data_IF_287631161861
#
_entry.id   IF_287631161861
#
_cell.length_a   1.000
_cell.length_b   1.000
_cell.length_c   1.000
_cell.angle_alpha   90.00
_cell.angle_beta   90.00
_cell.angle_gamma   90.00
#
_symmetry.space_group_name_H-M   'P 1'
#
loop_
_entity.id
_entity.type
_entity.pdbx_description
1 polymer ?
#
# COMPACT_ATOMS: atom_id res chain seq x y z
N UNK A 1 6.50 0.22 -14.29
CA UNK A 1 6.67 -0.29 -12.55
C UNK A 1 5.60 0.08 -11.91
N UNK A 2 4.56 0.13 -10.79
CA UNK A 2 4.07 0.89 -10.41
C UNK A 2 4.50 0.84 -8.82
N UNK A 3 4.68 2.06 -8.38
CA UNK A 3 5.02 2.09 -7.14
C UNK A 3 4.32 0.94 -5.92
N UNK A 4 3.54 0.57 -6.03
CA UNK A 4 2.89 -0.02 -5.17
C UNK A 4 3.50 -1.93 -5.03
N UNK A 5 3.54 -2.36 -6.51
CA UNK A 5 4.48 -3.45 -6.84
C UNK A 5 5.56 -3.69 -6.39
N UNK A 6 6.57 -1.99 -6.68
CA UNK A 6 7.67 -1.90 -6.31
C UNK A 6 8.14 -1.97 -4.77
N UNK A 7 7.27 -1.40 -3.86
CA UNK A 7 7.51 -1.53 -2.70
C UNK A 7 7.12 -2.79 -2.13
N UNK A 8 6.04 -4.24 -2.46
CA UNK A 8 5.99 -4.97 -2.39
C UNK A 8 6.94 -6.16 -2.50
N UNK A 9 7.58 -5.65 -3.24
CA UNK A 9 8.75 -6.84 -4.01
C UNK A 9 9.94 -6.55 -3.14
N UNK A 10 10.29 -5.50 -2.68
CA UNK A 10 11.39 -4.94 -1.44
C UNK A 10 11.30 -5.58 -0.72
N UNK A 11 9.66 -5.06 0.17
CA UNK A 11 9.34 -6.01 1.29
C UNK A 11 9.71 -7.29 1.63
N UNK A 12 9.05 -8.24 0.39
CA UNK A 12 9.33 -9.22 0.16
C UNK A 12 10.80 -10.07 0.18
N UNK A 13 11.61 -9.29 -0.41
CA UNK A 13 13.11 -9.87 -0.40
C UNK A 13 13.46 -9.90 1.18
N UNK A 14 13.19 -8.20 1.43
CA UNK A 14 13.55 -9.05 3.02
C UNK A 14 13.16 -9.19 4.29
N UNK A 15 11.33 -8.81 4.39
CA UNK A 15 10.63 -9.79 5.29
C UNK A 15 9.61 -9.99 4.66
N UNK A 16 9.63 -11.22 4.69
CA UNK A 16 8.28 -12.46 4.08
C UNK A 16 6.80 -11.80 5.00
N UNK A 17 7.04 -11.77 6.21
CA UNK A 17 5.82 -11.67 7.17
C UNK A 17 5.54 -10.24 7.51
N UNK A 18 4.32 -9.75 6.84
CA UNK A 18 3.87 -8.38 6.70
C UNK A 18 3.64 -7.89 8.16
N UNK A 19 3.20 -8.62 9.32
CA UNK A 19 2.65 -8.33 10.20
C UNK A 19 4.19 -7.94 11.17
N UNK A 20 4.98 -8.67 11.17
CA UNK A 20 6.79 -8.43 11.91
C UNK A 20 7.12 -7.44 11.10
N UNK A 21 6.69 -7.51 9.65
CA UNK A 21 7.59 -5.71 9.36
C UNK A 21 6.52 -5.05 9.45
N UNK A 22 5.41 -4.85 9.78
CA UNK A 22 4.62 -3.37 10.19
C UNK A 22 4.71 -3.15 11.82
N UNK A 23 4.96 -4.25 12.29
CA UNK A 23 5.48 -3.93 13.72
C UNK A 23 6.66 -3.06 14.03
N UNK A 24 7.94 -3.65 13.16
CA UNK A 24 8.95 -3.10 13.04
C UNK A 24 9.34 -1.75 12.70
N UNK A 25 8.37 -1.27 11.50
CA UNK A 25 8.03 0.23 11.06
C UNK A 25 7.08 1.06 11.90
N UNK A 26 6.49 0.48 12.78
CA UNK A 26 5.84 1.39 13.49
C UNK A 26 4.34 1.79 13.11
N UNK A 27 3.57 0.76 11.88
CA UNK A 27 2.54 0.74 11.36
C UNK A 27 1.37 -0.25 11.67
N UNK A 28 0.32 0.46 11.24
CA UNK A 28 -1.03 -0.85 10.85
C UNK A 28 -0.58 -1.85 10.14
N UNK A 29 -0.72 -3.13 10.03
CA UNK A 29 -0.64 -4.65 9.55
C UNK A 29 -1.68 -3.64 8.15
N UNK A 30 -2.67 -3.80 8.40
CA UNK A 30 -4.02 -3.53 7.22
C UNK A 30 -3.45 -2.03 6.36
N UNK A 31 -2.97 -1.02 6.94
CA UNK A 31 -2.68 -0.07 6.27
C UNK A 31 -1.27 0.16 5.16
N UNK A 32 -0.34 -0.78 5.49
CA UNK A 32 0.72 -1.31 4.61
C UNK A 32 0.23 -1.93 3.65
N UNK A 33 -0.66 -3.32 3.94
CA UNK A 33 -1.36 -4.37 3.04
C UNK A 33 -2.24 -3.24 1.87
N UNK A 34 -3.12 -2.38 2.21
CA UNK A 34 -3.76 -1.20 1.47
C UNK A 34 -2.72 -0.57 0.33
N UNK A 35 -1.35 -0.28 1.24
CA UNK A 35 -0.44 0.45 0.03
C UNK A 35 0.11 -0.39 -0.99
N UNK A 36 0.65 -1.46 -0.25
CA UNK A 36 1.31 -2.76 -1.16
C UNK A 36 -0.26 -2.93 -2.61
N UNK A 37 -1.16 -3.19 -1.86
CA UNK A 37 -2.29 -2.79 -3.02
C UNK A 37 -2.49 -1.88 -3.81
N UNK A 38 -1.78 -0.82 -3.68
CA UNK A 38 -2.36 0.54 -4.17
C UNK A 38 -3.68 1.45 -3.97
N UNK A 39 -4.28 0.71 -3.26
CA UNK A 39 -5.42 1.79 -2.49
C UNK A 39 -5.13 2.98 -1.75
N UNK A 40 -4.19 2.69 -0.60
CA UNK A 40 -3.43 3.85 -0.06
C UNK A 40 -2.93 4.52 -1.19
N UNK A 41 -2.52 5.72 -1.09
CA UNK A 41 -1.77 6.97 -1.74
C UNK A 41 -0.61 6.43 -0.88
N UNK A 42 0.71 6.93 -1.53
CA UNK A 42 2.03 6.84 -0.72
C UNK A 42 2.50 7.78 0.59
N UNK A 43 2.18 7.00 1.56
CA UNK A 43 2.86 7.59 2.55
C UNK A 43 3.60 9.04 2.85
N UNK A 44 3.98 9.50 4.07
CA UNK A 44 4.91 10.60 4.25
C UNK A 44 6.32 10.14 3.95
N UNK A 45 7.29 11.16 3.11
CA UNK A 45 8.59 10.65 2.74
C UNK A 45 9.75 10.26 4.09
N UNK A 46 9.12 10.33 5.26
CA UNK A 46 9.62 10.08 6.61
C UNK A 46 9.24 8.49 6.82
N UNK A 47 8.36 8.25 6.22
CA UNK A 47 8.30 6.58 6.49
C UNK A 47 8.54 6.01 5.47
N UNK A 48 8.69 6.25 4.18
CA UNK A 48 9.27 5.61 3.15
C UNK A 48 10.68 6.12 3.45
N UNK A 49 11.87 6.60 3.81
CA UNK A 49 12.76 6.56 4.15
C UNK A 49 12.93 5.61 5.21
N UNK A 50 12.11 5.26 6.35
CA UNK A 50 12.28 4.34 7.39
C UNK A 50 12.42 3.51 6.56
N UNK A 51 11.60 2.54 5.50
CA UNK A 51 10.89 1.65 4.55
C UNK A 51 12.55 1.28 3.97
N UNK A 52 12.90 2.73 3.42
CA UNK A 52 14.27 2.10 2.59
C UNK A 52 15.46 1.48 3.43
N UNK A 53 15.62 2.23 4.61
CA UNK A 53 16.78 1.72 5.33
C UNK A 53 16.74 0.32 6.37
N UNK A 54 15.42 0.06 6.40
CA UNK A 54 15.03 -1.32 6.81
C UNK A 54 15.04 -2.44 5.52
N UNK A 55 15.09 -1.76 4.51
CA UNK A 55 14.98 -2.74 2.95
C UNK A 55 16.57 -2.59 2.74
N UNK A 56 17.59 -1.64 3.53
CA UNK A 56 18.71 -1.91 2.73
C UNK A 56 18.68 -1.33 1.10
N UNK A 57 17.99 -0.13 0.86
CA UNK A 57 18.27 0.29 -0.40
C UNK A 57 19.07 0.95 -0.32
N UNK A 58 19.84 0.70 -1.59
CA UNK A 58 21.10 1.56 -2.29
C UNK A 58 20.16 3.44 -2.40
N UNK A 59 20.99 4.27 -2.77
CA UNK A 59 20.34 5.46 -2.89
C UNK A 59 19.65 5.39 -4.29
N UNK A 60 20.28 5.21 -5.40
CA UNK A 60 19.10 4.70 -6.50
C UNK A 60 17.95 4.41 -6.65
N UNK A 61 17.64 3.29 -5.46
CA UNK A 61 16.64 2.81 -5.65
C UNK A 61 16.09 3.24 -4.47
N UNK A 62 16.14 3.84 -3.50
CA UNK A 62 15.10 5.31 -3.23
C UNK A 62 14.96 6.17 -3.44
N UNK A 63 15.90 6.66 -4.63
CA UNK A 63 15.51 7.55 -5.52
C UNK A 63 14.12 7.11 -6.80
N UNK A 64 14.39 5.92 -7.01
CA UNK A 64 13.54 5.68 -8.26
C UNK A 64 11.93 5.02 -6.94
N UNK A 65 12.32 4.76 -6.02
CA UNK A 65 10.95 4.90 -4.80
C UNK A 65 9.86 6.05 -4.62
N UNK A 66 10.98 7.05 -4.64
CA UNK A 66 10.28 8.20 -4.40
C UNK A 66 9.78 9.34 -6.04
N UNK A 67 10.57 8.88 -6.94
CA UNK A 67 9.60 9.05 -8.32
C UNK A 67 8.54 8.06 -8.86
N UNK A 68 8.46 7.26 -8.08
CA UNK A 68 7.27 6.42 -7.95
C UNK A 68 5.87 6.55 -7.32
N UNK A 69 6.39 6.67 -6.09
CA UNK A 69 5.60 7.55 -5.26
C UNK A 69 4.78 8.79 -5.92
N UNK A 70 5.73 9.83 -6.75
CA UNK A 70 5.15 10.92 -7.49
C UNK A 70 4.40 10.67 -8.55
N UNK A 71 4.36 9.38 -9.48
CA UNK A 71 3.76 9.46 -10.49
C UNK A 71 2.61 8.32 -9.94
N UNK A 72 1.99 7.92 -8.49
CA UNK A 72 1.39 7.05 -8.15
C UNK A 72 -0.19 7.58 -8.70
N UNK A 73 -0.38 6.62 -9.37
CA UNK A 73 -2.01 6.16 -9.50
C UNK A 73 -2.61 4.98 -8.71
N UNK A 74 -3.95 5.25 -8.42
CA UNK A 74 -4.88 4.40 -7.52
C UNK A 74 -4.61 3.07 -8.27
N UNK A 75 -5.03 2.23 -7.52
CA UNK A 75 -5.24 0.61 -8.19
C UNK A 75 -7.29 0.45 -8.66
N UNK A 76 -7.03 -0.53 -9.67
CA UNK A 76 -8.31 -0.32 -10.41
C UNK A 76 -9.34 -0.64 -9.02
N UNK A 77 -9.02 -1.42 -8.20
CA UNK A 77 -9.84 -2.25 -6.93
C UNK A 77 -10.51 -0.93 -6.09
N UNK A 78 -9.83 0.45 -6.36
CA UNK A 78 -9.74 1.66 -5.15
C UNK A 78 -11.37 2.16 -5.18
N UNK A 79 -12.01 1.91 -3.85
CA UNK A 79 -13.22 2.56 -3.61
C UNK A 79 -14.61 2.02 -4.97
N UNK A 80 -13.59 0.28 -5.08
CA UNK A 80 -14.69 -1.05 -5.65
C UNK A 80 -14.87 -1.81 -4.84
N UNK A 81 -16.11 -2.43 -5.29
CA UNK A 81 -16.77 -3.39 -4.69
C UNK A 81 -16.20 -4.67 -5.10
N UNK A 82 -15.03 -4.64 -6.16
CA UNK A 82 -14.35 -5.49 -7.18
C UNK A 82 -13.94 -6.52 -6.02
N UNK A 83 -14.23 -7.50 -5.71
CA UNK A 83 -13.38 -8.49 -4.18
C UNK A 83 -14.29 -9.80 -4.87
N UNK A 84 -13.30 -10.98 -4.93
CA UNK A 84 -13.37 -12.50 -5.39
C UNK A 84 -14.41 -12.87 -4.69
N UNK A 85 -15.02 -12.50 -3.51
CA UNK A 85 -15.55 -13.33 -2.86
C UNK A 85 -17.61 -12.73 -3.00
N UNK A 86 -17.14 -11.46 -3.39
CA UNK A 86 -18.66 -10.34 -3.66
C UNK A 86 -19.67 -11.03 -4.74
N UNK A 87 -20.73 -11.50 -4.54
CA UNK A 87 -21.47 -12.21 -5.96
C UNK A 87 -22.68 -11.41 -6.01
N UNK A 88 -23.82 -11.08 -7.27
CA UNK A 88 -24.79 -10.57 -6.77
C UNK A 88 -25.55 -10.85 -5.90
N UNK A 89 -25.55 -12.23 -4.75
CA UNK A 89 -26.44 -12.38 -4.16
C UNK A 89 -25.97 -12.22 -2.95
N UNK A 90 -24.81 -11.13 -2.88
CA UNK A 90 -23.92 -11.10 -1.26
C UNK A 90 -25.15 -10.18 -0.33
N UNK A 91 -25.40 -10.15 0.74
CA UNK A 91 -25.81 -9.21 1.44
C UNK A 91 -25.13 -7.83 1.63
N UNK A 92 -26.16 -6.80 1.57
CA UNK A 92 -25.86 -5.15 1.44
C UNK A 92 -24.27 -4.80 2.20
N UNK A 93 -24.52 -5.70 4.00
CA UNK A 93 -23.62 -5.59 4.63
C UNK A 93 -22.17 -5.41 4.27
N UNK A 94 -22.19 -7.17 3.58
CA UNK A 94 -20.92 -7.67 3.44
C UNK A 94 -20.60 -6.70 2.04
N UNK A 95 -21.55 -6.20 1.02
CA UNK A 95 -20.92 -5.25 0.18
C UNK A 95 -20.23 -3.94 0.99
N UNK A 96 -20.61 -3.64 1.39
CA UNK A 96 -20.63 -2.12 2.26
C UNK A 96 -19.26 -2.48 3.22
N UNK A 97 -18.74 -3.70 3.70
CA UNK A 97 -17.91 -3.96 4.41
C UNK A 97 -16.27 -4.11 3.21
N UNK A 98 -16.43 -4.62 1.88
CA UNK A 98 -16.10 -4.84 1.14
C UNK A 98 -15.29 -3.44 0.08
N UNK A 99 -16.24 -2.32 0.15
CA UNK A 99 -16.40 -1.39 -0.29
C UNK A 99 -15.21 -0.34 0.78
N UNK A 100 -15.58 -0.28 2.07
CA UNK A 100 -14.50 -0.17 2.92
C UNK A 100 -13.55 -0.98 3.25
N UNK A 101 -13.07 -2.01 3.06
CA UNK A 101 -11.66 -2.56 2.83
C UNK A 101 -10.61 -1.84 1.52
N UNK A 102 -11.45 -1.55 0.44
CA UNK A 102 -11.07 -1.00 -0.68
C UNK A 102 -10.88 1.03 -0.68
N UNK A 103 -11.78 1.44 0.29
CA UNK A 103 -11.47 2.78 0.47
C UNK A 103 -9.87 2.84 1.10
N UNK A 104 -9.36 4.23 0.75
CA UNK A 104 -8.37 4.66 1.27
C UNK A 104 -8.14 4.91 2.96
N UNK A 105 -7.41 5.01 3.45
CA UNK A 105 -7.64 5.33 4.58
C UNK A 105 -7.08 6.64 4.90
N UNK A 106 -6.29 7.24 4.14
CA UNK A 106 -5.70 8.95 4.26
C UNK A 106 -5.82 9.62 2.79
N UNK A 107 -5.78 10.99 2.76
CA UNK A 107 -5.43 11.21 1.23
C UNK A 107 -4.44 11.45 0.68
N UNK A 108 -4.75 11.69 -0.87
CA UNK A 108 -3.15 12.01 -1.17
C UNK A 108 -2.55 13.38 -1.22
N UNK A 109 -2.12 13.63 0.24
CA UNK A 109 -1.50 14.78 0.25
C UNK A 109 -0.19 15.20 0.31
N UNK A 110 0.75 14.14 0.19
CA UNK A 110 2.10 14.60 0.86
C UNK A 110 2.97 14.16 -0.93
N UNK A 111 2.79 13.85 -1.88
CA UNK A 111 3.23 13.51 -3.13
C UNK A 111 2.73 14.13 -4.81
N UNK A 112 2.15 15.28 -4.43
CA UNK A 112 1.13 16.19 -5.15
C UNK A 112 2.69 16.80 -5.11
#
# INVERSE_FOLDING_TARGET
MKFNVYIKEYRLKYFKNLDKFAKILGVKTSMWRKIERGINPPPRRTLLKKFANLTHMFEYEEAQMYQLARRWIPSEDTNTGNHILLSEYSKAEWRETLIKENTPDYEHKYWR
#
